data_IF_606833607905
#
_entry.id   IF_606833607905
#
_cell.length_a   1.000
_cell.length_b   1.000
_cell.length_c   1.000
_cell.angle_alpha   90.00
_cell.angle_beta   90.00
_cell.angle_gamma   90.00
#
_symmetry.space_group_name_H-M   'P 1'
#
loop_
_entity.id
_entity.type
_entity.pdbx_description
1 polymer ?
#
# COMPACT_ATOMS: atom_id res chain seq x y z
N UNK A 1 12.53 30.66 -34.98
CA UNK A 1 12.57 28.95 -34.68
C UNK A 1 10.79 29.03 -34.35
N UNK A 2 9.66 28.17 -35.06
CA UNK A 2 8.75 27.90 -34.94
C UNK A 2 8.39 26.53 -34.24
N UNK A 3 7.81 26.33 -32.70
CA UNK A 3 8.05 25.08 -32.11
C UNK A 3 8.08 23.80 -33.35
N UNK A 4 7.18 23.87 -34.32
CA UNK A 4 6.94 22.86 -35.46
C UNK A 4 8.11 22.48 -35.94
N UNK A 5 9.28 23.85 -35.99
CA UNK A 5 10.72 23.71 -36.62
C UNK A 5 11.52 22.85 -35.80
N UNK A 6 11.50 22.88 -34.65
CA UNK A 6 12.45 22.35 -33.33
C UNK A 6 12.05 20.36 -33.25
N UNK A 7 10.53 20.12 -34.01
CA UNK A 7 9.70 18.85 -33.30
C UNK A 7 10.23 17.77 -35.14
N UNK A 8 10.16 18.80 -36.17
CA UNK A 8 10.48 18.45 -37.77
C UNK A 8 12.83 18.11 -37.73
N UNK A 9 13.04 19.05 -36.44
CA UNK A 9 14.92 18.92 -36.37
C UNK A 9 15.16 17.69 -35.80
N UNK A 10 14.43 17.27 -34.50
CA UNK A 10 14.06 16.56 -33.83
C UNK A 10 14.11 15.07 -34.29
N UNK A 11 13.03 14.90 -35.44
CA UNK A 11 12.87 13.77 -36.10
C UNK A 11 13.57 13.23 -37.36
N UNK A 12 14.18 14.63 -37.59
CA UNK A 12 15.47 14.07 -38.84
C UNK A 12 16.54 13.87 -37.70
N UNK A 13 17.04 14.12 -37.21
CA UNK A 13 18.33 14.06 -36.25
C UNK A 13 18.28 12.39 -35.66
N UNK A 14 16.88 11.73 -35.36
CA UNK A 14 16.68 9.95 -34.86
C UNK A 14 17.00 8.98 -35.88
N UNK A 15 16.73 9.86 -37.19
CA UNK A 15 16.95 8.90 -38.61
C UNK A 15 18.43 8.47 -38.98
N UNK A 16 19.21 9.54 -38.43
CA UNK A 16 20.38 9.55 -38.76
C UNK A 16 21.47 9.00 -37.97
N UNK A 17 21.24 8.25 -36.41
CA UNK A 17 21.35 7.87 -35.51
C UNK A 17 20.98 6.51 -35.11
N UNK A 18 19.81 5.82 -36.07
CA UNK A 18 19.29 4.43 -36.42
C UNK A 18 19.92 3.63 -37.05
N UNK A 19 21.35 4.05 -36.97
CA UNK A 19 22.03 2.60 -38.04
C UNK A 19 23.46 2.26 -37.35
N UNK A 20 23.16 2.68 -35.84
CA UNK A 20 24.51 1.71 -34.55
C UNK A 20 23.68 1.30 -33.60
N UNK A 21 22.37 1.03 -33.64
CA UNK A 21 22.08 0.31 -32.81
C UNK A 21 21.88 -0.76 -32.83
N UNK A 22 22.75 -1.59 -33.18
CA UNK A 22 23.08 -3.02 -33.41
C UNK A 22 23.52 -3.59 -31.81
N UNK A 23 22.71 -3.84 -30.75
CA UNK A 23 23.60 -4.09 -29.92
C UNK A 23 22.92 -3.82 -28.67
N UNK A 24 21.83 -4.66 -28.43
CA UNK A 24 21.72 -5.09 -26.64
C UNK A 24 21.06 -6.04 -27.13
N UNK A 25 21.15 -7.13 -27.28
CA UNK A 25 20.64 -8.90 -27.16
C UNK A 25 21.02 -9.36 -25.87
N UNK A 26 20.83 -8.71 -24.93
CA UNK A 26 20.88 -9.32 -23.65
C UNK A 26 21.16 -11.07 -23.48
N UNK A 27 21.89 -11.96 -24.17
CA UNK A 27 21.98 -12.95 -24.15
C UNK A 27 21.82 -13.24 -22.49
N UNK A 28 20.80 -14.09 -21.90
CA UNK A 28 20.33 -14.48 -20.72
C UNK A 28 20.39 -15.78 -21.03
N UNK A 29 22.06 -15.92 -20.38
CA UNK A 29 22.67 -17.15 -19.86
C UNK A 29 21.47 -17.50 -18.73
N UNK A 30 21.20 -18.18 -19.11
CA UNK A 30 20.13 -19.76 -17.72
C UNK A 30 21.72 -20.05 -16.89
N UNK A 31 21.98 -20.02 -15.61
CA UNK A 31 22.66 -20.46 -14.64
C UNK A 31 21.30 -21.22 -13.75
N UNK A 32 21.29 -22.37 -14.31
CA UNK A 32 20.54 -23.75 -13.65
C UNK A 32 20.79 -23.50 -12.58
N UNK A 33 19.73 -23.28 -11.24
CA UNK A 33 20.05 -23.58 -10.00
C UNK A 33 20.10 -22.32 -9.09
N UNK A 34 19.79 -21.63 -9.41
CA UNK A 34 18.95 -20.04 -8.31
C UNK A 34 17.54 -20.45 -7.85
N UNK A 35 16.91 -20.20 -6.82
CA UNK A 35 15.81 -20.11 -6.69
C UNK A 35 15.44 -18.78 -7.75
N UNK A 36 13.83 -18.81 -8.08
CA UNK A 36 13.13 -18.41 -9.29
C UNK A 36 13.14 -16.87 -7.91
N UNK A 37 13.60 -15.79 -8.42
CA UNK A 37 13.56 -14.78 -7.61
C UNK A 37 12.36 -14.25 -8.56
N UNK A 38 11.68 -14.26 -7.98
CA UNK A 38 10.34 -13.19 -8.81
C UNK A 38 11.01 -11.80 -9.11
N UNK A 39 10.82 -11.92 -10.21
CA UNK A 39 11.51 -10.26 -11.25
C UNK A 39 10.83 -9.43 -10.42
N UNK A 40 11.29 -8.38 -9.43
CA UNK A 40 10.42 -7.13 -9.35
C UNK A 40 11.05 -6.24 -10.16
N UNK A 41 9.84 -5.63 -10.86
CA UNK A 41 10.71 -4.71 -11.82
C UNK A 41 11.15 -3.46 -11.57
N UNK A 42 12.73 -3.53 -11.90
CA UNK A 42 13.80 -2.94 -11.33
C UNK A 42 13.31 -1.26 -11.96
N UNK A 43 12.47 -1.21 -12.65
CA UNK A 43 12.60 0.21 -13.00
C UNK A 43 12.39 1.47 -12.34
N UNK A 44 13.65 2.26 -12.90
CA UNK A 44 13.84 3.07 -11.96
C UNK A 44 14.73 3.68 -10.70
N UNK A 45 15.30 2.35 -10.53
CA UNK A 45 15.66 1.75 -9.27
C UNK A 45 17.12 1.79 -9.75
N UNK A 46 18.29 2.47 -9.06
CA UNK A 46 19.55 3.12 -9.50
C UNK A 46 20.35 1.30 -8.94
N UNK A 47 21.64 1.01 -9.62
CA UNK A 47 22.23 -0.05 -9.24
C UNK A 47 22.88 -0.01 -7.78
N UNK A 48 22.75 1.02 -7.00
CA UNK A 48 23.33 0.89 -5.69
C UNK A 48 21.69 0.60 -5.08
N UNK A 49 20.70 1.38 -5.07
CA UNK A 49 19.46 0.89 -4.45
C UNK A 49 18.82 -0.77 -4.81
N UNK A 50 19.56 -1.10 -5.75
CA UNK A 50 19.01 -2.45 -6.37
C UNK A 50 20.40 -3.64 -5.60
N UNK A 51 21.30 -3.27 -5.09
CA UNK A 51 22.53 -3.75 -3.91
C UNK A 51 21.48 -3.58 -2.55
N UNK A 52 21.25 -2.61 -2.10
CA UNK A 52 20.36 -2.12 -0.70
C UNK A 52 19.13 -3.10 -0.76
N UNK A 53 18.46 -3.21 -1.59
CA UNK A 53 17.29 -4.38 -1.44
C UNK A 53 17.51 -5.60 -1.50
N UNK A 54 18.08 -5.98 -1.82
CA UNK A 54 18.98 -7.68 -2.16
C UNK A 54 19.72 -7.94 -0.30
N UNK A 55 20.51 -6.62 0.44
CA UNK A 55 21.02 -7.38 1.45
C UNK A 55 19.68 -6.73 2.55
N UNK A 56 18.49 -6.21 2.33
CA UNK A 56 17.21 -6.34 2.78
C UNK A 56 16.48 -7.51 2.45
N UNK A 57 16.85 -7.84 1.48
CA UNK A 57 15.88 -9.81 1.76
C UNK A 57 16.52 -10.62 1.95
N UNK A 58 17.74 -10.22 1.94
CA UNK A 58 18.40 -11.38 2.37
C UNK A 58 18.87 -11.27 3.97
N UNK A 59 18.31 -10.50 4.65
CA UNK A 59 18.28 -10.48 6.01
C UNK A 59 17.32 -10.85 6.80
N UNK A 60 17.01 -11.00 8.09
CA UNK A 60 15.71 -11.39 8.41
C UNK A 60 16.18 -10.55 10.04
N UNK A 61 14.99 -10.10 10.46
CA UNK A 61 15.47 -9.25 11.95
C UNK A 61 14.69 -10.34 13.00
N UNK A 62 13.12 -10.29 12.81
CA UNK A 62 12.46 -11.12 13.91
C UNK A 62 12.97 -12.58 13.70
N UNK A 63 13.06 -13.68 14.68
CA UNK A 63 12.82 -14.85 14.52
C UNK A 63 11.54 -15.17 15.11
N UNK A 64 10.87 -16.64 14.89
CA UNK A 64 9.91 -16.89 14.73
C UNK A 64 9.07 -17.16 15.56
N UNK A 65 9.11 -16.90 16.96
CA UNK A 65 8.35 -16.44 18.06
C UNK A 65 7.70 -14.96 17.95
N UNK A 66 8.17 -14.08 17.42
CA UNK A 66 8.39 -12.47 17.59
C UNK A 66 7.22 -12.48 16.01
N UNK A 67 7.77 -13.46 14.49
CA UNK A 67 7.11 -13.17 14.05
C UNK A 67 5.66 -13.72 14.24
N UNK A 68 4.98 -15.11 15.24
CA UNK A 68 4.36 -15.95 15.47
C UNK A 68 3.27 -14.57 16.18
N UNK A 69 4.43 -13.67 16.86
CA UNK A 69 3.49 -12.58 17.90
C UNK A 69 2.59 -11.52 16.96
N UNK A 70 3.71 -11.22 16.06
CA UNK A 70 3.24 -10.09 14.89
C UNK A 70 2.04 -10.30 14.05
N UNK A 71 2.35 -11.85 13.76
CA UNK A 71 0.81 -12.26 13.12
C UNK A 71 -0.41 -12.72 13.67
N UNK A 72 -0.23 -12.83 15.15
CA UNK A 72 -1.80 -12.78 16.25
C UNK A 72 -2.13 -11.73 16.10
N UNK A 73 -1.00 -10.53 16.59
CA UNK A 73 -1.75 -9.01 17.00
C UNK A 73 -2.12 -9.03 15.31
N UNK A 74 -1.89 -8.63 14.18
CA UNK A 74 -2.10 -8.13 12.73
C UNK A 74 -3.56 -8.64 12.73
N UNK A 75 -3.61 -9.87 13.09
CA UNK A 75 -5.00 -10.32 12.64
C UNK A 75 -6.41 -9.71 14.09
N UNK A 76 -5.80 -10.00 15.43
CA UNK A 76 -6.80 -9.03 16.16
C UNK A 76 -6.79 -7.90 15.47
N UNK A 77 -6.01 -7.19 14.68
CA UNK A 77 -6.53 -6.03 14.29
C UNK A 77 -6.93 -5.72 13.99
N UNK A 78 -6.77 -6.41 12.52
CA UNK A 78 -7.63 -6.66 11.28
C UNK A 78 -7.83 -8.43 11.03
N UNK A 79 -9.05 -8.65 11.32
CA UNK A 79 -9.85 -9.87 11.13
C UNK A 79 -10.11 -10.10 10.60
N UNK A 80 -9.87 -11.83 9.78
CA UNK A 80 -10.87 -11.75 8.47
C UNK A 80 -12.58 -11.18 8.10
N UNK A 81 -13.05 -11.13 7.33
CA UNK A 81 -14.31 -10.49 7.63
C UNK A 81 -15.06 -10.52 6.25
N UNK A 82 -15.67 -11.74 5.89
CA UNK A 82 -15.85 -12.09 4.40
C UNK A 82 -16.47 -10.89 3.47
N UNK A 83 -16.28 -10.66 2.51
CA UNK A 83 -15.10 -11.17 1.71
C UNK A 83 -14.12 -10.36 1.59
N UNK A 84 -13.32 -10.23 2.47
CA UNK A 84 -11.96 -9.52 2.79
C UNK A 84 -11.24 -10.98 3.60
N UNK A 85 -10.03 -10.79 3.53
CA UNK A 85 -9.07 -11.37 4.14
C UNK A 85 -8.19 -10.51 5.44
N UNK A 86 -7.71 -11.66 6.15
CA UNK A 86 -7.34 -11.12 7.05
C UNK A 86 -5.97 -10.31 6.91
N UNK A 87 -5.03 -9.54 8.07
CA UNK A 87 -4.12 -9.25 7.96
C UNK A 87 -3.16 -9.58 7.65
N UNK A 88 -2.82 -11.18 7.86
CA UNK A 88 -1.68 -11.93 7.44
C UNK A 88 -2.25 -12.84 6.17
N UNK A 89 -3.11 -13.23 5.62
CA UNK A 89 -3.63 -13.65 4.53
C UNK A 89 -3.17 -12.05 3.67
N UNK A 90 -2.88 -11.36 4.05
CA UNK A 90 -2.64 -10.12 3.12
C UNK A 90 -1.60 -10.09 3.13
N UNK A 91 -0.69 -10.38 3.52
CA UNK A 91 0.83 -10.68 3.84
C UNK A 91 1.49 -9.43 4.63
N UNK A 92 0.55 -9.18 5.75
CA UNK A 92 0.75 -7.89 6.55
C UNK A 92 2.39 -8.06 7.31
N UNK A 93 2.20 -9.19 7.78
CA UNK A 93 3.29 -9.87 8.73
C UNK A 93 4.77 -9.50 7.85
N UNK A 94 4.85 -10.00 6.56
CA UNK A 94 6.08 -9.85 6.23
C UNK A 94 6.17 -8.88 5.62
N UNK A 95 5.70 -7.70 5.48
CA UNK A 95 5.17 -6.37 5.34
C UNK A 95 6.32 -5.42 6.31
N UNK A 96 5.84 -6.07 7.83
CA UNK A 96 6.13 -5.42 9.02
C UNK A 96 7.79 -5.67 9.14
N UNK A 97 8.31 -7.27 8.52
CA UNK A 97 9.47 -7.65 9.01
C UNK A 97 10.75 -7.26 8.26
N UNK A 98 10.17 -6.52 6.59
CA UNK A 98 10.48 -6.38 5.60
C UNK A 98 10.52 -4.29 6.55
N UNK A 99 9.68 -3.97 6.94
CA UNK A 99 9.85 -2.54 6.92
C UNK A 99 10.95 -1.92 8.28
N UNK A 100 10.73 -3.08 9.25
CA UNK A 100 11.76 -2.90 10.10
C UNK A 100 13.71 -3.26 9.73
N UNK A 101 13.16 -3.73 8.46
CA UNK A 101 14.53 -4.40 8.37
C UNK A 101 15.08 -2.68 7.38
N UNK A 102 14.00 -2.03 7.12
CA UNK A 102 14.17 -0.82 5.51
C UNK A 102 14.35 0.63 6.91
N UNK A 103 13.81 0.65 7.95
CA UNK A 103 13.73 1.29 9.53
C UNK A 103 14.12 0.90 10.47
N UNK A 104 15.76 0.80 10.71
CA UNK A 104 16.13 0.66 11.70
C UNK A 104 15.18 1.34 13.22
N UNK A 105 15.01 2.18 12.91
CA UNK A 105 14.58 2.99 14.39
C UNK A 105 13.32 1.83 14.91
N UNK A 106 12.41 1.42 14.02
CA UNK A 106 11.31 0.50 14.29
C UNK A 106 12.10 -0.89 15.40
N UNK A 107 13.14 -0.86 14.83
CA UNK A 107 13.76 -2.47 15.32
C UNK A 107 13.91 -2.29 16.97
N UNK A 108 14.29 -1.47 17.65
CA UNK A 108 14.22 -1.74 19.60
C UNK A 108 12.73 -1.72 19.78
N UNK A 109 11.91 -0.61 19.10
CA UNK A 109 10.84 -0.33 20.04
C UNK A 109 10.22 -1.51 19.77
N UNK A 110 9.67 -2.50 18.72
CA UNK A 110 9.00 -3.27 18.27
C UNK A 110 9.58 -4.96 18.79
N UNK A 111 10.98 -5.05 19.28
CA UNK A 111 11.40 -6.14 19.97
C UNK A 111 11.44 -5.98 21.41
N UNK A 112 11.45 -4.70 22.04
CA UNK A 112 11.10 -4.87 23.26
C UNK A 112 9.77 -4.22 23.70
N UNK A 113 8.80 -4.61 22.48
CA UNK A 113 7.16 -4.17 22.58
C UNK A 113 7.18 -5.51 23.17
N UNK A 114 7.53 -6.70 22.17
CA UNK A 114 7.00 -7.83 21.72
C UNK A 114 7.55 -8.73 23.40
N UNK A 115 8.39 -8.12 24.12
CA UNK A 115 9.36 -8.61 24.95
C UNK A 115 8.41 -8.06 26.41
N UNK A 116 7.63 -6.89 26.24
CA UNK A 116 7.04 -6.71 27.23
C UNK A 116 5.51 -7.17 27.11
N UNK A 117 4.70 -7.51 26.20
CA UNK A 117 3.65 -8.00 25.78
C UNK A 117 4.10 -9.66 26.13
N UNK A 118 4.88 -10.37 26.21
CA UNK A 118 5.33 -11.57 26.89
C UNK A 118 5.38 -11.41 28.46
N UNK A 119 5.89 -10.52 28.89
CA UNK A 119 6.02 -10.40 30.48
C UNK A 119 4.71 -10.16 31.33
N UNK A 120 3.83 -9.22 30.47
CA UNK A 120 2.75 -8.80 30.78
C UNK A 120 1.59 -9.74 30.96
N UNK A 121 1.52 -10.62 29.95
CA UNK A 121 0.81 -11.82 29.64
C UNK A 121 0.75 -13.07 30.21
N UNK A 122 2.61 -12.93 30.95
CA UNK A 122 3.21 -14.01 31.86
C UNK A 122 2.62 -13.69 33.08
N UNK A 123 2.75 -12.41 33.10
CA UNK A 123 2.10 -11.99 34.71
C UNK A 123 0.40 -12.22 35.22
N UNK A 124 -0.39 -12.06 34.02
CA UNK A 124 -1.66 -12.44 34.10
C UNK A 124 -1.95 -14.02 34.04
N UNK A 125 -1.73 -14.40 33.11
CA UNK A 125 -1.75 -15.74 32.74
C UNK A 125 -0.53 -17.04 32.82
N UNK A 126 0.70 -16.58 33.31
CA UNK A 126 1.47 -17.73 33.37
C UNK A 126 1.89 -18.39 32.18
N UNK A 127 1.73 -17.62 30.93
CA UNK A 127 2.06 -17.98 29.65
C UNK A 127 2.59 -16.90 28.96
N UNK A 128 3.19 -17.25 27.81
CA UNK A 128 3.49 -16.21 26.67
C UNK A 128 2.42 -15.89 25.65
N UNK A 129 2.49 -14.79 25.20
CA UNK A 129 1.04 -13.98 24.45
C UNK A 129 0.42 -15.12 23.56
N UNK A 130 1.13 -16.15 23.14
CA UNK A 130 1.19 -16.65 21.91
C UNK A 130 0.47 -17.78 22.13
N UNK A 131 1.35 -18.30 23.61
CA UNK A 131 0.42 -19.48 23.76
C UNK A 131 -0.92 -19.24 24.62
N UNK A 132 -1.57 -17.91 24.74
CA UNK A 132 -2.65 -17.97 25.73
C UNK A 132 -4.06 -18.11 24.36
N UNK A 133 -4.94 -18.17 25.11
CA UNK A 133 -6.59 -18.24 24.21
C UNK A 133 -6.62 -17.12 23.67
N UNK A 134 -8.02 -16.97 22.63
CA UNK A 134 -8.22 -15.71 22.80
C UNK A 134 -8.90 -15.14 22.94
N UNK A 135 -9.27 -15.46 23.83
CA UNK A 135 -10.04 -14.50 25.02
C UNK A 135 -9.11 -13.71 26.14
N UNK A 136 -7.85 -14.40 26.18
CA UNK A 136 -6.86 -14.18 27.01
C UNK A 136 -5.98 -12.71 26.53
N UNK A 137 -5.97 -13.21 24.71
CA UNK A 137 -5.21 -12.30 23.68
C UNK A 137 -6.08 -11.25 23.85
N UNK A 138 -7.44 -11.51 23.31
CA UNK A 138 -8.20 -10.08 23.73
C UNK A 138 -8.01 -9.27 24.53
N UNK A 139 -8.22 -9.99 26.07
CA UNK A 139 -8.25 -9.15 27.17
C UNK A 139 -7.09 -8.25 27.66
N UNK A 140 -5.48 -8.98 27.13
CA UNK A 140 -4.19 -8.24 27.00
C UNK A 140 -4.31 -7.29 26.10
N UNK A 141 -5.16 -7.19 25.24
CA UNK A 141 -5.13 -6.00 24.05
C UNK A 141 -6.41 -5.17 24.49
N UNK A 142 -7.00 -5.30 24.71
CA UNK A 142 -8.49 -4.21 25.12
C UNK A 142 -7.78 -3.20 26.50
N UNK A 143 -6.80 -4.21 26.74
CA UNK A 143 -6.32 -3.28 28.48
C UNK A 143 -5.30 -2.14 28.10
N UNK A 144 -5.02 -1.92 26.46
CA UNK A 144 -3.52 -1.38 25.96
C UNK A 144 -4.46 -0.70 24.43
N UNK A 145 -5.31 -0.91 23.98
CA UNK A 145 -5.46 -0.54 22.53
C UNK A 145 -6.37 1.28 22.65
N UNK A 146 -6.44 1.43 23.88
CA UNK A 146 -7.58 3.06 23.83
C UNK A 146 -6.29 3.73 24.61
N UNK A 147 -5.99 4.51 24.37
CA UNK A 147 -4.40 5.59 25.07
C UNK A 147 -5.63 6.37 26.05
N UNK A 148 -6.66 6.66 26.00
CA UNK A 148 -7.45 7.49 26.65
C UNK A 148 -8.09 6.33 28.36
N UNK A 149 -8.10 5.30 28.07
CA UNK A 149 -8.41 4.41 28.89
C UNK A 149 -7.20 3.37 29.69
N UNK A 150 -5.92 3.58 29.12
CA UNK A 150 -5.08 2.78 29.40
C UNK A 150 -4.44 3.11 31.05
N UNK A 151 -4.27 2.54 31.57
CA UNK A 151 -3.92 2.37 32.88
C UNK A 151 -2.48 2.91 32.92
N UNK A 152 -1.45 4.16 33.61
CA UNK A 152 -0.08 4.38 33.54
C UNK A 152 0.44 3.35 33.46
N UNK A 153 0.63 2.08 34.71
CA UNK A 153 1.92 1.46 34.41
C UNK A 153 1.64 0.63 32.96
N UNK A 154 0.36 0.78 32.17
CA UNK A 154 0.30 0.12 30.77
C UNK A 154 0.83 0.90 29.47
N UNK A 155 1.48 1.97 30.15
CA UNK A 155 1.81 2.89 28.96
C UNK A 155 2.96 2.60 27.78
N UNK A 156 3.88 1.27 28.65
CA UNK A 156 4.85 1.39 27.27
C UNK A 156 3.73 0.37 26.65
N UNK A 157 3.02 -0.40 27.13
CA UNK A 157 1.56 -1.99 26.26
C UNK A 157 1.68 -0.57 25.17
N UNK A 158 0.45 0.16 25.58
CA UNK A 158 0.20 1.14 24.50
C UNK A 158 0.76 1.85 23.55
N UNK A 159 2.04 2.32 23.78
CA UNK A 159 2.72 2.95 22.60
C UNK A 159 3.43 1.76 21.59
N UNK A 160 3.64 0.47 21.98
CA UNK A 160 3.86 -0.94 21.46
C UNK A 160 2.27 -1.03 20.51
N UNK A 161 1.33 -1.14 21.36
CA UNK A 161 0.09 -1.63 20.52
C UNK A 161 -0.29 -0.67 19.18
N UNK A 162 -0.13 0.78 19.56
CA UNK A 162 -0.44 1.78 18.46
C UNK A 162 0.51 1.80 17.41
N UNK A 163 1.90 1.18 17.92
CA UNK A 163 3.06 1.25 16.44
C UNK A 163 2.60 0.03 15.89
N UNK A 164 2.19 -0.95 16.48
CA UNK A 164 1.58 -2.12 15.54
C UNK A 164 0.35 -2.36 14.76
N UNK A 165 -0.47 -1.46 15.47
CA UNK A 165 -1.87 -1.32 14.71
C UNK A 165 -1.35 -0.37 13.69
N UNK A 166 -0.48 1.02 13.70
CA UNK A 166 -0.01 1.66 12.68
C UNK A 166 0.36 0.84 11.27
N UNK A 167 1.24 0.10 12.03
CA UNK A 167 1.81 -1.05 11.04
C UNK A 167 1.28 -1.75 9.77
N UNK A 168 0.56 -2.17 10.90
CA UNK A 168 -0.85 -3.18 10.25
C UNK A 168 -1.80 -2.44 9.34
N UNK A 169 -2.25 -1.73 9.50
CA UNK A 169 -2.82 -0.83 8.57
C UNK A 169 -2.48 -0.30 8.00
N UNK A 170 -1.30 0.68 7.66
CA UNK A 170 -0.08 0.77 6.77
C UNK A 170 -0.10 -0.85 5.55
N UNK A 171 -0.09 -1.69 6.45
CA UNK A 171 0.78 -3.13 5.37
C UNK A 171 -0.65 -3.38 4.62
N UNK A 172 -1.91 -3.45 5.32
CA UNK A 172 -2.93 -3.65 5.07
C UNK A 172 -3.55 -2.93 3.63
N UNK A 173 -3.67 -1.47 3.91
CA UNK A 173 -4.34 -0.81 2.97
C UNK A 173 -3.11 -0.26 1.76
N UNK A 174 -1.91 -0.41 2.18
CA UNK A 174 -1.03 -0.69 0.93
C UNK A 174 -1.18 -1.89 0.04
N UNK A 175 -1.80 -2.95 0.61
CA UNK A 175 -1.90 -4.12 -0.13
C UNK A 175 -2.80 -4.31 -1.27
N UNK A 176 -2.89 -5.03 -2.12
CA UNK A 176 -3.57 -5.35 -3.52
C UNK A 176 -5.26 -5.59 -2.35
N UNK A 177 -5.16 -6.74 -1.51
CA UNK A 177 -6.32 -7.06 -0.86
C UNK A 177 -7.36 -5.39 0.05
N UNK A 178 -6.43 -5.14 0.75
CA UNK A 178 -6.46 -3.60 1.18
C UNK A 178 -7.23 -2.57 0.27
N UNK A 179 -6.48 -2.15 -0.72
CA UNK A 179 -6.51 -1.71 -2.04
C UNK A 179 -7.94 -2.22 -2.33
N UNK A 180 -8.50 -3.19 -2.49
CA UNK A 180 -9.78 -3.73 -3.18
C UNK A 180 -11.25 -3.81 -1.88
N UNK A 181 -10.96 -3.88 -0.93
CA UNK A 181 -12.15 -3.52 0.22
C UNK A 181 -12.08 -1.86 0.04
N UNK A 182 -11.25 -1.30 0.15
CA UNK A 182 -11.19 -0.01 0.31
C UNK A 182 -12.09 0.54 -0.83
N UNK A 183 -11.91 0.27 -2.02
CA UNK A 183 -12.50 -0.08 -3.15
C UNK A 183 -12.59 1.22 -4.23
N UNK A 184 -10.51 1.35 -3.25
CA UNK A 184 -9.80 2.50 -4.60
C UNK A 184 -9.62 2.04 -6.10
N UNK A 185 -9.97 2.97 -6.58
CA UNK A 185 -10.01 2.74 -8.32
C UNK A 185 -9.30 3.54 -8.94
N UNK A 186 -7.99 4.23 -8.09
CA UNK A 186 -6.95 5.48 -8.50
C UNK A 186 -7.92 6.59 -8.93
N UNK A 187 -7.11 7.50 -10.16
CA UNK A 187 -7.90 9.07 -10.73
C UNK A 187 -8.39 8.36 -11.77
N UNK A 188 -10.32 8.10 -11.67
CA UNK A 188 -11.04 8.32 -12.43
C UNK A 188 -11.17 9.44 -13.24
N UNK A 189 -11.28 9.89 -14.51
CA UNK A 189 -11.85 10.69 -15.12
C UNK A 189 -12.91 10.97 -14.59
N UNK A 190 -13.47 12.46 -13.86
CA UNK A 190 -14.58 12.35 -13.32
C UNK A 190 -15.15 13.65 -14.05
N UNK A 191 -16.30 13.88 -14.80
CA UNK A 191 -16.89 15.27 -15.22
C UNK A 191 -17.74 15.98 -13.88
N UNK A 192 -17.21 17.22 -13.52
CA UNK A 192 -17.55 18.27 -12.66
C UNK A 192 -18.64 18.34 -13.02
N UNK A 193 -19.72 18.49 -13.00
CA UNK A 193 -21.17 18.69 -12.82
C UNK A 193 -22.14 19.28 -11.93
N UNK A 194 -21.64 19.83 -10.89
CA UNK A 194 -21.78 20.46 -9.62
C UNK A 194 -22.15 19.52 -8.43
N UNK A 195 -23.04 20.01 -7.61
CA UNK A 195 -23.45 19.53 -6.84
C UNK A 195 -24.93 18.79 -7.26
N UNK A 196 -25.08 17.86 -6.71
CA UNK A 196 -26.42 16.93 -6.78
C UNK A 196 -27.47 17.77 -6.40
N UNK A 197 -28.88 17.74 -6.98
CA UNK A 197 -29.49 18.34 -6.88
C UNK A 197 -30.44 18.04 -5.41
N UNK A 198 -30.56 16.97 -4.89
CA UNK A 198 -30.95 16.60 -3.49
C UNK A 198 -30.52 16.92 -2.25
N UNK A 199 -29.02 17.39 -2.79
CA UNK A 199 -28.22 17.63 -1.91
C UNK A 199 -28.50 19.46 -1.63
N UNK A 200 -28.56 19.84 -2.66
CA UNK A 200 -28.74 21.39 -3.21
C UNK A 200 -30.16 21.84 -2.41
N UNK A 201 -30.98 20.85 -2.93
CA UNK A 201 -32.14 21.38 -1.89
C UNK A 201 -32.63 20.51 -0.44
N UNK A 202 -31.52 20.07 0.13
CA UNK A 202 -31.55 19.66 1.16
C UNK A 202 -30.81 20.60 2.38
N UNK A 203 -30.17 21.58 1.38
CA UNK A 203 -29.63 23.18 2.05
C UNK A 203 -30.34 24.10 1.15
N UNK A 204 -31.57 24.16 0.79
CA UNK A 204 -32.12 25.20 0.58
C UNK A 204 -31.69 25.76 -0.68
N UNK A 205 -30.95 25.35 -1.32
CA UNK A 205 -30.39 25.77 -2.72
C UNK A 205 -31.16 25.16 -3.92
N UNK A 206 -30.70 25.83 -4.62
CA UNK A 206 -31.10 25.42 -6.38
C UNK A 206 -30.41 26.07 -7.15
N UNK A 207 -30.66 25.46 -8.58
CA UNK A 207 -29.39 25.79 -9.77
C UNK A 207 -30.43 27.00 -10.25
N UNK A 208 -29.61 27.73 -10.99
CA UNK A 208 -30.15 28.80 -11.90
C UNK A 208 -30.27 28.45 -13.24
N UNK A 209 -31.17 28.14 -13.87
CA UNK A 209 -31.38 27.65 -15.29
C UNK A 209 -30.79 27.74 -16.38
N UNK A 210 -30.75 30.14 -16.28
CA UNK A 210 -29.92 30.60 -16.81
C UNK A 210 -28.32 30.47 -16.88
N UNK A 211 -28.20 29.41 -15.91
CA UNK A 211 -26.43 29.31 -15.98
C UNK A 211 -26.36 27.55 -16.26
N UNK A 212 -27.77 27.16 -15.99
CA UNK A 212 -26.92 25.91 -16.52
C UNK A 212 -27.40 25.39 -18.37
N UNK A 213 -28.21 26.43 -18.65
CA UNK A 213 -28.21 26.26 -20.25
C UNK A 213 -26.91 26.96 -21.09
N UNK A 214 -25.66 27.36 -20.14
CA UNK A 214 -24.61 27.51 -20.49
C UNK A 214 -23.38 26.61 -20.12
N UNK A 215 -23.58 26.09 -19.26
CA UNK A 215 -22.55 24.87 -19.12
C UNK A 215 -22.40 24.06 -20.18
N UNK A 216 -21.48 23.35 -20.20
CA UNK A 216 -21.07 22.25 -20.96
C UNK A 216 -22.28 20.66 -21.14
N UNK A 217 -23.37 20.60 -22.24
CA UNK A 217 -23.50 19.42 -21.71
C UNK A 217 -23.18 18.21 -21.91
N UNK A 218 -23.51 17.40 -20.94
CA UNK A 218 -22.98 16.57 -19.86
C UNK A 218 -23.78 15.18 -20.36
N UNK A 219 -24.35 15.19 -21.51
CA UNK A 219 -25.54 14.13 -21.67
C UNK A 219 -24.34 12.93 -22.47
N UNK A 220 -23.14 13.05 -22.82
CA UNK A 220 -22.23 11.84 -23.54
C UNK A 220 -21.41 12.06 -22.22
N UNK A 221 -21.31 12.82 -21.18
CA UNK A 221 -19.71 12.41 -20.01
C UNK A 221 -19.62 11.13 -20.11
N UNK A 222 -20.22 10.08 -19.98
CA UNK A 222 -19.89 8.56 -20.14
C UNK A 222 -19.28 7.92 -20.98
N UNK A 223 -19.44 8.48 -22.40
CA UNK A 223 -18.64 8.45 -23.68
C UNK A 223 -17.36 7.93 -23.49
N UNK A 224 -17.01 7.19 -24.32
CA UNK A 224 -15.00 7.01 -24.93
C UNK A 224 -15.26 7.72 -26.30
N UNK A 225 -13.92 8.21 -25.58
CA UNK A 225 -13.78 8.82 -27.12
C UNK A 225 -13.33 7.88 -28.02
N UNK A 226 -13.34 6.91 -29.56
CA UNK A 226 -12.71 6.54 -30.47
C UNK A 226 -12.46 6.75 -31.62
N UNK A 227 -11.44 6.77 -31.98
CA UNK A 227 -10.51 7.18 -32.77
C UNK A 227 -10.41 6.33 -33.86
N UNK A 228 -10.32 6.45 -35.32
CA UNK A 228 -10.27 5.64 -36.75
C UNK A 228 -8.53 5.31 -37.25
N UNK A 229 -8.50 4.53 -37.66
CA UNK A 229 -6.59 4.22 -38.15
C UNK A 229 -5.87 5.41 -38.19
N UNK A 230 -6.54 6.34 -38.97
CA UNK A 230 -6.13 7.56 -39.59
C UNK A 230 -6.04 8.86 -38.15
N UNK A 231 -6.57 8.77 -37.29
CA UNK A 231 -6.21 9.12 -35.90
C UNK A 231 -7.52 10.58 -35.53
N UNK A 232 -8.69 10.19 -36.65
CA UNK A 232 -9.92 10.89 -36.47
C UNK A 232 -10.57 10.43 -35.78
N UNK A 233 -11.58 11.43 -34.57
CA UNK A 233 -12.41 11.28 -33.71
C UNK A 233 -13.73 10.34 -34.32
N UNK A 234 -13.93 9.66 -34.39
CA UNK A 234 -15.28 8.74 -34.91
C UNK A 234 -16.85 9.25 -33.85
N UNK A 235 -16.15 9.07 -32.42
CA UNK A 235 -17.58 9.14 -31.25
C UNK A 235 -17.10 10.10 -30.02
#
# INVERSE_FOLDING_TARGET
>A
MNRRDSIKSILLGSVATGLVINGCTTKTSSVDGLPEVKETPLYGRTEKEILRDQELFESDFFNEHELATIAVLCDIILPKSDPYVSATEAGVKEFIDFIVRDMEDQQIPLRGGIMWLDSFSNKLYNKEFIACTNEEQYDICDRIAYPEKTKPELIQGEVFFTRIRNLTLTGFYTSKEGIKELGYKGNTPNIWDGVPEEVLKKHGFEYEEAWLAKCVDQSNRGDIAKWDDEGNLIS
#
